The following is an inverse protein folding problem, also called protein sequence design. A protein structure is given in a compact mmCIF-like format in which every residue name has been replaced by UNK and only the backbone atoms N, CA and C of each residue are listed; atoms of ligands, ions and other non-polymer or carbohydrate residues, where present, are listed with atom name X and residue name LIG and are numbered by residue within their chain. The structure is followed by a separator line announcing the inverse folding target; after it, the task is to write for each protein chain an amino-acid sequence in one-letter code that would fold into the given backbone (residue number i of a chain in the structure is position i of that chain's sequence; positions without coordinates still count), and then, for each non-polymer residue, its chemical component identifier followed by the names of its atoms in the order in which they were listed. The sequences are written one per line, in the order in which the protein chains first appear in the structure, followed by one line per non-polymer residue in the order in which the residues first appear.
data_IF_806351648966
#
_entry.id   IF_806351648966
#
_cell.length_a   1.000
_cell.length_b   1.000
_cell.length_c   1.000
_cell.angle_alpha   90.00
_cell.angle_beta   90.00
_cell.angle_gamma   90.00
#
_symmetry.space_group_name_H-M   'P 1'
#
loop_
_entity.id
_entity.type
_entity.pdbx_description
1 polymer ?
#
# COMPACT_ATOMS: atom_id res chain seq x y z
N UNK A 1 14.18 0.48 30.61
CA UNK A 1 13.65 1.21 29.47
C UNK A 1 13.79 0.77 28.08
N UNK A 2 12.70 -0.03 27.24
CA UNK A 2 12.94 -0.62 26.09
C UNK A 2 12.67 0.29 24.90
N UNK A 3 14.05 -0.28 24.29
CA UNK A 3 14.33 0.62 22.91
C UNK A 3 13.30 0.70 22.44
N UNK A 4 12.94 1.56 21.46
CA UNK A 4 11.89 1.43 20.69
C UNK A 4 12.45 0.92 19.52
N UNK A 5 12.08 -0.20 19.12
CA UNK A 5 12.97 -0.83 18.16
C UNK A 5 12.42 0.13 16.90
N UNK A 6 13.52 0.44 15.83
CA UNK A 6 13.09 1.82 14.77
C UNK A 6 12.71 0.50 13.59
N UNK A 7 11.47 1.12 13.32
CA UNK A 7 11.08 0.41 12.09
C UNK A 7 11.44 0.67 10.89
N UNK A 8 12.06 -0.97 10.01
CA UNK A 8 12.44 -0.91 9.27
C UNK A 8 11.15 -0.75 7.91
N UNK A 9 11.43 0.68 6.79
CA UNK A 9 10.41 1.03 6.18
C UNK A 9 10.61 0.14 4.60
N UNK A 10 11.84 -0.84 4.93
CA UNK A 10 11.26 -1.63 3.66
C UNK A 10 10.72 -2.80 3.89
N UNK A 11 10.14 -3.44 2.37
CA UNK A 11 8.92 -4.60 3.08
C UNK A 11 9.90 -5.81 3.45
N UNK A 12 9.49 -6.61 3.98
CA UNK A 12 10.14 -7.91 4.20
C UNK A 12 9.43 -9.11 3.77
N UNK A 13 10.03 -10.54 3.39
CA UNK A 13 9.78 -11.69 3.20
C UNK A 13 9.33 -12.35 4.68
N UNK A 14 8.31 -12.65 4.98
CA UNK A 14 8.11 -13.44 6.64
C UNK A 14 7.62 -14.33 6.19
N UNK A 15 6.79 -14.99 5.13
CA UNK A 15 6.91 -16.32 4.94
C UNK A 15 7.33 -16.26 2.95
N UNK A 16 7.07 -17.63 2.52
CA UNK A 16 7.03 -17.90 0.95
C UNK A 16 6.11 -17.14 0.42
N UNK A 17 6.31 -16.49 -0.78
CA UNK A 17 5.18 -15.68 -1.36
C UNK A 17 4.91 -14.56 -1.02
N UNK A 18 5.14 -14.18 -0.04
CA UNK A 18 4.41 -13.25 1.15
C UNK A 18 5.55 -11.96 1.45
N UNK A 19 5.00 -10.67 1.45
CA UNK A 19 5.87 -9.42 1.92
C UNK A 19 4.85 -8.59 2.80
N UNK A 20 5.95 -8.32 3.62
CA UNK A 20 5.01 -7.43 4.66
C UNK A 20 6.05 -6.01 4.68
N UNK A 21 5.14 -4.69 4.81
CA UNK A 21 5.85 -3.33 4.70
C UNK A 21 4.68 -2.73 6.10
N UNK A 22 5.43 -2.22 6.71
CA UNK A 22 4.56 -1.10 7.87
C UNK A 22 5.09 -0.21 8.06
N UNK A 23 4.11 0.85 8.24
CA UNK A 23 4.34 2.49 8.44
C UNK A 23 3.76 2.83 9.99
N UNK A 24 4.38 3.59 10.24
CA UNK A 24 3.92 4.39 11.73
C UNK A 24 3.39 5.55 10.71
N UNK A 25 1.88 6.08 11.17
CA UNK A 25 1.22 7.39 11.00
C UNK A 25 0.82 8.10 11.94
N UNK A 26 0.42 9.51 12.09
CA UNK A 26 -0.52 10.13 13.01
C UNK A 26 -1.44 9.19 12.83
N UNK A 27 -2.40 9.51 14.09
CA UNK A 27 -3.97 9.20 14.15
C UNK A 27 -4.75 10.08 14.26
N UNK A 28 -5.88 10.07 14.38
CA UNK A 28 -6.72 9.18 15.54
C UNK A 28 -6.57 7.30 14.06
N UNK A 29 -7.09 5.85 14.82
CA UNK A 29 -7.51 4.84 13.78
C UNK A 29 -8.23 5.56 13.31
N UNK A 30 -9.33 6.14 12.94
CA UNK A 30 -10.32 6.16 11.99
C UNK A 30 -10.02 7.02 11.02
N UNK A 31 -8.84 7.70 11.18
CA UNK A 31 -8.28 8.64 10.24
C UNK A 31 -7.34 7.98 9.07
N UNK A 32 -6.90 6.74 9.78
CA UNK A 32 -6.05 5.94 8.79
C UNK A 32 -7.17 5.16 8.41
N UNK A 33 -8.25 4.56 8.88
CA UNK A 33 -8.96 3.64 8.18
C UNK A 33 -9.83 4.35 7.03
N UNK A 34 -10.41 5.64 6.91
CA UNK A 34 -11.03 6.57 6.21
C UNK A 34 -9.87 6.56 4.51
N UNK A 35 -8.53 6.58 4.81
CA UNK A 35 -7.71 6.88 3.82
C UNK A 35 -7.38 5.03 3.14
N UNK A 36 -8.01 4.48 3.81
CA UNK A 36 -8.18 2.91 3.44
C UNK A 36 -9.43 2.69 2.39
N UNK A 37 -10.49 3.08 3.33
CA UNK A 37 -11.81 2.99 2.32
C UNK A 37 -12.85 3.71 1.65
N UNK A 38 -12.08 5.07 1.95
CA UNK A 38 -13.09 6.11 1.62
C UNK A 38 -12.37 6.50 0.08
N UNK A 39 -12.97 6.66 -1.26
CA UNK A 39 -12.31 6.75 -2.49
C UNK A 39 -11.82 7.95 -2.88
N UNK A 40 -12.05 8.79 -2.21
CA UNK A 40 -11.20 10.21 -2.21
C UNK A 40 -10.15 10.45 -1.51
N UNK A 41 -10.06 9.67 -0.34
CA UNK A 41 -8.77 9.30 0.73
C UNK A 41 -7.91 8.97 0.13
N UNK A 42 -8.68 7.21 -0.73
CA UNK A 42 -7.71 6.62 -0.89
C UNK A 42 -6.83 7.21 -1.93
N UNK A 43 -7.50 7.52 -2.81
CA UNK A 43 -7.22 8.12 -4.35
C UNK A 43 -5.92 9.00 -4.45
N UNK A 44 -5.74 9.98 -3.16
CA UNK A 44 -4.29 10.95 -2.60
C UNK A 44 -3.08 9.87 -2.77
N UNK A 45 -2.95 8.80 -2.56
CA UNK A 45 -2.17 7.83 -2.13
C UNK A 45 -1.84 6.39 -3.43
N UNK A 46 -3.24 6.02 -3.33
CA UNK A 46 -3.27 4.54 -3.79
C UNK A 46 -4.22 4.68 -5.12
N UNK A 47 -5.23 4.70 -4.68
CA UNK A 47 -6.16 4.31 -6.27
C UNK A 47 -7.49 4.88 -5.47
N UNK A 48 -8.33 5.28 -6.52
CA UNK A 48 -9.72 5.45 -6.45
C UNK A 48 -11.02 4.52 -6.04
N UNK A 49 -12.33 4.19 -6.37
CA UNK A 49 -13.20 3.62 -6.88
C UNK A 49 -14.13 3.34 -5.56
N UNK A 50 -15.25 2.66 -5.44
CA UNK A 50 -16.15 2.07 -4.38
C UNK A 50 -15.65 0.82 -3.87
N UNK A 51 -16.03 0.54 -2.73
CA UNK A 51 -15.54 -0.65 -1.71
C UNK A 51 -16.89 -0.45 -1.00
N UNK A 52 -17.43 -1.37 -1.12
CA UNK A 52 -18.66 -2.22 0.17
C UNK A 52 -17.89 -2.90 0.75
N UNK A 53 -17.98 -1.94 1.99
CA UNK A 53 -17.22 -2.60 3.43
C UNK A 53 -18.39 -3.53 4.32
N UNK A 54 -18.04 -5.02 3.33
CA UNK A 54 -18.46 -6.53 3.59
C UNK A 54 -18.07 -7.54 3.51
N UNK A 55 -18.18 -8.34 4.26
CA UNK A 55 -17.28 -9.66 3.40
C UNK A 55 -17.71 -9.93 2.08
N UNK A 56 -17.20 -10.34 1.12
CA UNK A 56 -17.78 -10.58 -0.12
C UNK A 56 -18.19 -9.07 -1.13
N UNK A 57 -18.01 -8.05 -0.69
CA UNK A 57 -18.20 -6.70 -0.77
C UNK A 57 -17.42 -6.36 -2.42
N UNK A 58 -18.36 -5.92 -3.08
CA UNK A 58 -17.71 -5.28 -4.95
C UNK A 58 -16.45 -4.09 -4.04
N UNK A 59 -15.09 -4.51 -4.47
CA UNK A 59 -14.24 -3.45 -4.79
C UNK A 59 -13.93 -3.39 -6.15
N UNK A 60 -13.51 -1.73 -6.67
CA UNK A 60 -13.06 -1.67 -7.44
C UNK A 60 -12.00 -0.27 -6.72
N UNK A 61 -10.94 -0.57 -7.85
CA UNK A 61 -9.52 0.03 -7.49
C UNK A 61 -9.23 0.52 -8.98
N UNK A 62 -8.79 2.32 -8.82
CA UNK A 62 -8.68 2.83 -10.30
C UNK A 62 -7.63 3.43 -9.80
N UNK A 63 -5.88 3.34 -10.52
CA UNK A 63 -5.02 3.56 -10.24
C UNK A 63 -4.75 4.55 -11.49
N UNK A 64 -3.96 6.20 -11.06
CA UNK A 64 -3.19 6.72 -12.20
C UNK A 64 -2.49 7.34 -11.46
N UNK A 65 -1.37 6.44 -11.40
CA UNK A 65 0.03 6.66 -10.97
C UNK A 65 0.62 7.87 -11.25
N UNK A 66 0.39 8.57 -12.44
CA UNK A 66 0.96 9.82 -12.72
C UNK A 66 0.88 11.18 -12.27
N UNK A 67 -0.58 10.92 -11.84
CA UNK A 67 -1.10 12.24 -10.88
C UNK A 67 -0.46 11.99 -9.59
N UNK A 68 -0.28 11.20 -9.12
CA UNK A 68 -0.27 10.94 -7.49
C UNK A 68 0.21 12.10 -6.73
N UNK A 69 1.23 12.73 -7.29
CA UNK A 69 2.33 13.61 -7.09
C UNK A 69 1.97 15.07 -7.04
N UNK A 70 1.27 15.43 -8.34
CA UNK A 70 1.41 16.38 -9.05
C UNK A 70 1.97 17.01 -9.68
N UNK A 71 3.14 15.99 -9.89
CA UNK A 71 4.09 16.18 -11.24
C UNK A 71 4.58 14.97 -11.91
N UNK A 72 4.30 15.71 -13.38
CA UNK A 72 4.42 14.77 -14.20
C UNK A 72 5.88 14.31 -14.29
N UNK A 73 5.92 12.81 -14.65
CA UNK A 73 7.09 12.08 -14.91
C UNK A 73 6.63 11.17 -15.82
N UNK A 74 7.59 10.61 -16.57
CA UNK A 74 7.52 9.56 -17.91
C UNK A 74 7.17 8.17 -17.13
N UNK A 75 6.16 7.24 -17.36
CA UNK A 75 5.78 6.45 -17.09
C UNK A 75 7.21 5.54 -17.77
N UNK A 76 7.00 4.25 -16.51
CA UNK A 76 8.16 3.33 -17.15
C UNK A 76 7.63 2.15 -18.08
N UNK A 77 7.99 1.85 -19.01
CA UNK A 77 7.32 0.23 -20.66
C UNK A 77 6.13 -0.38 -19.42
N UNK A 78 5.47 -0.93 -20.19
CA UNK A 78 4.62 -1.63 -19.48
C UNK A 78 3.84 -1.66 -18.57
N UNK A 79 3.41 -0.09 -17.98
CA UNK A 79 2.81 0.57 -17.46
C UNK A 79 1.65 1.21 -18.47
N UNK A 80 0.26 1.51 -17.82
CA UNK A 80 -0.55 2.28 -18.59
C UNK A 80 -0.91 3.52 -17.66
N UNK A 81 -1.64 4.89 -18.46
CA UNK A 81 -1.86 6.14 -17.62
C UNK A 81 -2.94 5.27 -16.74
N UNK A 82 -3.83 4.70 -16.96
CA UNK A 82 -5.05 4.26 -15.78
C UNK A 82 -4.93 2.72 -15.90
N UNK A 83 -4.84 2.00 -14.58
CA UNK A 83 -5.17 0.73 -14.25
C UNK A 83 -6.06 0.59 -13.67
N UNK A 84 -7.15 -0.81 -13.71
CA UNK A 84 -8.32 -1.13 -12.88
C UNK A 84 -8.32 -2.29 -12.22
N UNK A 85 -8.77 -2.43 -11.55
CA UNK A 85 -8.72 -3.75 -10.25
C UNK A 85 -10.16 -4.22 -10.10
N UNK A 86 -10.74 -5.09 -10.53
CA UNK A 86 -12.51 -5.36 -9.67
C UNK A 86 -12.01 -6.66 -9.05
N UNK A 87 -12.19 -6.46 -7.72
CA UNK A 87 -12.30 -7.35 -6.27
C UNK A 87 -13.42 -7.72 -5.36
N UNK A 88 -13.05 -8.24 -4.80
CA UNK A 88 -13.91 -8.15 -3.75
C UNK A 88 -13.15 -8.08 -1.87
N UNK A 89 -13.85 -7.96 -1.14
CA UNK A 89 -13.53 -8.08 0.43
C UNK A 89 -13.39 -9.14 0.35
N UNK A 90 -12.47 -9.83 1.63
CA UNK A 90 -12.42 -11.19 1.93
C UNK A 90 -12.64 -11.41 3.17
N UNK A 91 -11.91 -10.29 3.88
CA UNK A 91 -12.31 -10.31 5.42
C UNK A 91 -12.24 -8.57 6.04
N UNK A 92 -12.91 -7.91 6.47
CA UNK A 92 -13.09 -6.91 7.11
C UNK A 92 -13.65 -7.17 8.81
N UNK A 93 -12.78 -6.09 9.20
CA UNK A 93 -13.30 -5.68 11.22
C UNK A 93 -12.80 -4.36 11.15
N UNK A 94 -14.11 -3.45 10.77
CA UNK A 94 -13.45 -2.28 10.99
C UNK A 94 -13.19 -1.48 12.68
N UNK A 95 -12.34 -0.63 12.82
CA UNK A 95 -11.36 -0.17 11.89
C UNK A 95 -10.03 -0.29 11.87
N UNK A 96 -10.05 -1.77 12.25
CA UNK A 96 -8.49 -2.73 12.38
C UNK A 96 -8.26 -3.88 11.18
N UNK A 97 -9.03 -4.38 10.63
CA UNK A 97 -8.66 -4.93 9.59
C UNK A 97 -9.44 -5.02 7.99
N UNK A 98 -8.41 -4.95 7.35
CA UNK A 98 -9.87 -5.46 5.80
C UNK A 98 -8.56 -5.91 4.92
N UNK A 99 -9.26 -6.81 4.64
CA UNK A 99 -8.38 -8.06 3.25
C UNK A 99 -9.33 -7.58 2.06
N UNK A 100 -8.75 -8.13 1.16
CA UNK A 100 -9.10 -7.53 -0.15
C UNK A 100 -8.48 -8.95 -1.45
N UNK A 101 -9.01 -9.68 -2.31
CA UNK A 101 -8.34 -10.65 -3.00
C UNK A 101 -7.41 -9.03 -4.08
N UNK A 102 -6.10 -9.68 -4.50
CA UNK A 102 -5.71 -8.60 -5.70
C UNK A 102 -5.39 -9.63 -6.49
N UNK A 103 -4.56 -9.19 -7.77
CA UNK A 103 -4.69 -9.64 -9.53
C UNK A 103 -3.91 -11.13 -8.71
N UNK A 104 -3.81 -11.94 -9.77
CA UNK A 104 -3.25 -13.53 -9.65
C UNK A 104 -3.45 -14.34 -9.05
N UNK A 105 -4.63 -13.95 -8.35
CA UNK A 105 -4.77 -15.19 -6.71
C UNK A 105 -4.50 -14.61 -5.52
N UNK A 106 -3.45 -13.13 -5.35
CA UNK A 106 -2.82 -12.95 -4.16
C UNK A 106 -3.79 -12.52 -3.88
N UNK A 107 -3.66 -11.84 -2.04
CA UNK A 107 -4.23 -11.20 -1.34
C UNK A 107 -3.72 -10.30 -0.44
N UNK A 108 -4.14 -9.07 -0.24
CA UNK A 108 -3.73 -8.48 0.87
C UNK A 108 -4.22 -7.90 1.93
N UNK A 109 -3.78 -7.40 2.72
CA UNK A 109 -4.05 -7.56 3.84
C UNK A 109 -3.56 -5.78 4.69
N UNK A 110 -4.94 -5.36 4.96
CA UNK A 110 -4.20 -3.99 5.59
C UNK A 110 -4.51 -4.14 7.57
N UNK A 111 -3.81 -4.05 8.18
CA UNK A 111 -4.10 -4.22 9.67
C UNK A 111 -3.57 -2.88 10.43
N UNK A 112 -4.59 -2.30 10.87
CA UNK A 112 -3.73 -1.22 12.07
C UNK A 112 -3.86 -1.17 13.54
N UNK A 113 -2.90 -0.92 14.38
CA UNK A 113 -2.77 -1.03 15.79
C UNK A 113 -2.33 0.43 16.36
N UNK A 114 -3.58 1.11 17.16
CA UNK A 114 -3.34 2.04 17.54
C UNK A 114 -2.17 1.65 18.84
N UNK A 115 -1.15 3.15 18.70
CA UNK A 115 0.23 3.32 19.43
C UNK A 115 -0.04 4.44 20.21
N UNK A 116 -1.00 5.15 21.17
CA UNK A 116 -1.22 5.98 21.86
C UNK A 116 -1.72 7.13 20.27
N UNK A 117 -0.87 8.00 20.47
CA UNK A 117 -1.52 9.04 19.01
C UNK A 117 -1.33 8.58 17.77
N UNK A 118 -0.42 7.62 17.81
CA UNK A 118 -0.17 7.25 16.24
C UNK A 118 -0.87 5.65 15.94
N UNK A 119 -0.53 5.50 14.84
CA UNK A 119 -0.93 4.26 14.35
C UNK A 119 0.09 3.45 13.19
N UNK A 120 -0.17 2.17 14.10
CA UNK A 120 0.93 1.10 13.20
C UNK A 120 0.14 0.61 12.23
N UNK A 121 0.18 1.02 11.00
CA UNK A 121 -0.53 0.12 9.75
C UNK A 121 0.58 -1.10 9.13
N UNK A 122 -0.07 -1.98 8.77
CA UNK A 122 0.88 -3.10 8.47
C UNK A 122 -0.01 -3.90 7.13
N UNK A 123 0.93 -3.59 6.22
CA UNK A 123 0.33 -4.02 4.84
C UNK A 123 1.19 -5.44 4.43
N UNK A 124 0.49 -6.74 4.63
CA UNK A 124 0.75 -7.91 3.82
C UNK A 124 0.28 -8.29 2.37
N UNK A 125 1.40 -8.95 1.44
CA UNK A 125 0.48 -9.16 0.13
C UNK A 125 1.00 -10.61 0.68
N UNK A 126 -0.05 -11.69 0.34
CA UNK A 126 0.61 -13.14 -0.21
C UNK A 126 0.28 -13.53 -0.97
N UNK A 127 0.28 -14.87 -1.76
CA UNK A 127 0.39 -15.56 -2.55
C UNK A 127 0.77 -14.82 -3.72
N UNK A 128 1.81 -14.28 -4.14
CA UNK A 128 2.54 -13.84 -4.92
C UNK A 128 3.25 -14.87 -5.51
N UNK A 129 2.47 -14.95 -7.09
CA UNK A 129 3.03 -16.23 -7.82
C UNK A 129 4.41 -16.16 -8.13
N UNK A 130 5.37 -15.25 -8.46
CA UNK A 130 6.76 -15.25 -8.40
C UNK A 130 8.03 -14.41 -8.02
N UNK A 131 9.20 -13.98 -7.99
CA UNK A 131 10.00 -13.27 -7.41
C UNK A 131 9.39 -11.49 -8.46
N UNK A 132 8.97 -12.13 -9.92
CA UNK A 132 9.26 -10.54 -10.57
C UNK A 132 7.64 -9.87 -9.94
N UNK A 133 6.80 -10.64 -9.63
CA UNK A 133 6.08 -9.79 -8.95
C UNK A 133 5.75 -9.52 -7.72
N UNK A 134 6.89 -9.96 -6.63
CA UNK A 134 7.42 -9.93 -4.96
C UNK A 134 7.78 -8.52 -5.46
N UNK A 135 9.11 -8.61 -6.35
CA UNK A 135 9.53 -7.28 -6.20
C UNK A 135 8.67 -5.97 -6.98
N UNK A 136 7.73 -5.89 -7.85
CA UNK A 136 6.87 -5.27 -8.10
C UNK A 136 6.09 -4.77 -7.22
N UNK A 137 5.14 -5.19 -6.56
CA UNK A 137 4.41 -5.30 -5.47
C UNK A 137 5.36 -4.39 -4.61
N UNK A 138 6.50 -4.87 -4.16
CA UNK A 138 7.35 -4.42 -2.70
C UNK A 138 7.68 -3.34 -3.08
N UNK A 139 8.38 -2.56 -4.14
CA UNK A 139 8.41 -1.31 -4.71
C UNK A 139 6.80 -0.64 -4.66
N UNK A 140 5.98 -1.56 -5.35
CA UNK A 140 4.87 -0.57 -5.65
C UNK A 140 4.00 0.08 -4.17
N UNK A 141 4.28 -0.92 -3.51
CA UNK A 141 3.48 -0.48 -2.02
C UNK A 141 4.21 0.35 -1.14
N UNK A 142 5.66 -0.13 -1.66
CA UNK A 142 6.67 1.41 -0.38
C UNK A 142 6.82 2.66 -1.05
N UNK A 143 6.67 3.16 -2.95
CA UNK A 143 5.99 3.56 -3.04
C UNK A 143 4.84 4.65 -2.81
N UNK A 144 3.61 3.51 -2.72
CA UNK A 144 2.47 4.25 -2.23
C UNK A 144 2.51 5.07 -1.09
N UNK A 145 3.31 3.75 -0.01
CA UNK A 145 3.20 4.23 1.30
C UNK A 145 4.34 5.71 1.83
N UNK A 146 5.20 6.06 0.68
CA UNK A 146 5.80 7.19 0.70
C UNK A 146 4.71 8.32 0.42
N UNK A 147 3.90 7.83 -0.31
CA UNK A 147 2.76 9.31 -0.67
C UNK A 147 1.88 9.41 0.79
N UNK A 148 1.55 8.36 0.97
CA UNK A 148 0.82 8.44 2.36
C UNK A 148 1.15 9.09 3.34
N UNK A 149 2.09 8.61 3.62
CA UNK A 149 3.28 9.43 4.53
C UNK A 149 3.28 10.82 4.63
N UNK A 150 3.52 11.19 3.67
CA UNK A 150 3.40 12.84 3.06
C UNK A 150 2.36 13.66 2.80
N UNK A 151 1.02 12.44 2.54
CA UNK A 151 -0.07 12.94 2.58
C UNK A 151 -0.28 13.68 4.48
N UNK A 152 -0.14 12.55 5.32
CA UNK A 152 -0.38 12.74 6.65
C UNK A 152 0.45 13.31 7.50
N UNK A 153 2.08 14.09 7.33
CA UNK A 153 2.72 14.67 7.55
C UNK A 153 2.49 15.91 7.50
N UNK A 154 2.03 16.25 5.82
CA UNK A 154 1.97 17.48 4.62
C UNK A 154 3.49 17.84 4.66
N UNK A 155 3.90 16.80 4.22
CA UNK A 155 5.11 17.03 3.38
C UNK A 155 4.84 16.43 1.56
N UNK A 156 6.07 17.19 1.04
CA UNK A 156 5.95 16.71 -0.39
C UNK A 156 6.31 15.86 -0.54
N UNK A 157 5.32 14.23 -1.15
CA UNK A 157 5.93 12.95 -1.74
C UNK A 157 7.28 13.09 -2.89
N UNK A 158 8.10 12.19 -2.43
CA UNK A 158 9.00 11.44 -4.00
C UNK A 158 8.37 11.40 -5.16
N UNK A 159 8.79 11.66 -5.93
CA UNK A 159 8.21 11.48 -7.49
C UNK A 159 7.64 10.12 -7.32
N UNK A 160 6.27 9.64 -8.04
CA UNK A 160 6.26 8.25 -7.72
C UNK A 160 7.24 7.36 -8.40
N UNK A 161 7.29 7.52 -9.78
CA UNK A 161 8.09 6.73 -11.38
C UNK A 161 9.36 6.26 -10.85
N UNK A 162 10.15 7.96 -10.63
CA UNK A 162 11.23 7.52 -10.23
C UNK A 162 11.52 6.95 -8.58
N UNK A 163 10.97 7.17 -7.67
CA UNK A 163 10.93 6.24 -6.27
C UNK A 163 10.64 5.03 -6.47
N UNK A 164 9.89 4.65 -7.57
CA UNK A 164 9.51 3.20 -8.03
C UNK A 164 10.79 2.51 -8.62
N UNK A 165 10.72 2.92 -9.51
CA UNK A 165 11.97 2.66 -10.61
C UNK A 165 13.27 2.27 -9.24
N UNK A 166 13.96 3.26 -8.68
CA UNK A 166 14.94 2.94 -7.49
C UNK A 166 14.56 2.10 -6.64
N UNK A 167 13.76 1.98 -5.71
CA UNK A 167 12.84 0.83 -4.77
C UNK A 167 13.00 -0.79 -5.34
N UNK A 168 12.26 -0.83 -6.59
CA UNK A 168 12.50 -1.94 -7.10
C UNK A 168 13.70 -2.65 -7.83
N UNK A 169 14.92 -1.64 -8.15
CA UNK A 169 16.56 -2.36 -7.94
C UNK A 169 16.92 -2.33 -6.62
N UNK A 170 16.44 -1.84 -5.58
CA UNK A 170 16.91 -1.95 -4.38
C UNK A 170 16.16 -3.11 -3.69
N UNK A 171 15.42 -3.68 -3.87
CA UNK A 171 14.37 -4.67 -3.71
C UNK A 171 14.73 -5.95 -4.46
N UNK A 172 15.43 -6.19 -5.20
CA UNK A 172 15.85 -6.77 -6.56
C UNK A 172 17.54 -7.30 -5.62
N UNK A 173 17.98 -6.07 -5.03
CA UNK A 173 19.42 -6.61 -4.08
C UNK A 173 18.93 -7.05 -2.26
N UNK A 174 17.36 -6.54 -2.50
CA UNK A 174 17.63 -6.93 -0.53
C UNK A 174 16.75 -8.71 -0.81
N UNK A 175 15.87 -8.68 -1.31
CA UNK A 175 14.78 -10.15 -1.56
C UNK A 175 15.62 -10.92 -1.95
N UNK A 176 15.04 -12.45 -1.28
CA UNK A 176 15.93 -13.43 -1.54
C UNK A 176 15.14 -14.03 -2.76
#
# INVERSE_FOLDING_TARGET
MTEAATLDAYGVVTEPATVRIQRILPGPVDRVWAYLTESELRGQWLATGDMDLREGGKVELVWRNDDLTGRREQRPEGFEEEHRLESVVTRIDPPRLLSIEWSGGSEVTFELEPQGAEVLLTVTHRRLPDRGMMLGVSAGWHAHLDVLVARFRGTEPPLFWSNWKQLRAEYDARLP
#
